data_IF_904416237082
#
_entry.id   IF_904416237082
#
_cell.length_a   1.000
_cell.length_b   1.000
_cell.length_c   1.000
_cell.angle_alpha   90.00
_cell.angle_beta   90.00
_cell.angle_gamma   90.00
#
_symmetry.space_group_name_H-M   'P 1'
#
loop_
_entity.id
_entity.type
_entity.pdbx_description
1 polymer ?
#
# COMPACT_ATOMS: atom_id res chain seq x y z
N UNK A 1 26.95 -9.98 -41.57
CA UNK A 1 27.37 -10.71 -39.86
C UNK A 1 27.09 -9.28 -39.08
N UNK A 2 27.64 -8.28 -38.96
CA UNK A 2 27.50 -7.03 -38.06
C UNK A 2 25.82 -6.64 -37.97
N UNK A 3 25.33 -6.37 -39.14
CA UNK A 3 24.00 -5.26 -39.29
C UNK A 3 23.08 -6.81 -38.15
N UNK A 4 23.08 -7.99 -38.97
CA UNK A 4 22.21 -9.14 -38.00
C UNK A 4 22.34 -9.30 -37.00
N UNK A 5 23.82 -8.64 -36.33
CA UNK A 5 24.07 -8.76 -34.92
C UNK A 5 23.32 -7.58 -33.81
N UNK A 6 23.21 -6.24 -34.66
CA UNK A 6 22.56 -4.74 -33.84
C UNK A 6 20.85 -5.55 -34.25
N UNK A 7 20.69 -5.95 -35.64
CA UNK A 7 19.35 -5.96 -35.63
C UNK A 7 18.67 -7.53 -34.52
N UNK A 8 19.14 -7.99 -34.31
CA UNK A 8 19.12 -9.20 -32.91
C UNK A 8 19.65 -8.85 -31.45
N UNK A 9 20.38 -7.91 -31.52
CA UNK A 9 20.69 -7.66 -30.21
C UNK A 9 19.31 -6.43 -29.75
N UNK A 10 18.78 -5.08 -30.99
CA UNK A 10 17.55 -5.22 -31.19
C UNK A 10 16.47 -5.06 -30.71
N UNK A 11 16.17 -6.46 -31.50
CA UNK A 11 15.17 -7.38 -31.30
C UNK A 11 15.12 -7.81 -29.43
N UNK A 12 16.48 -8.10 -29.25
CA UNK A 12 16.33 -8.63 -27.76
C UNK A 12 16.29 -7.63 -26.66
N UNK A 13 16.65 -6.67 -26.86
CA UNK A 13 16.62 -5.57 -25.81
C UNK A 13 14.75 -4.98 -26.36
N UNK A 14 14.42 -5.19 -27.22
CA UNK A 14 12.78 -4.90 -27.06
C UNK A 14 12.06 -6.03 -26.64
N UNK A 15 12.03 -7.14 -26.28
CA UNK A 15 11.45 -7.80 -25.42
C UNK A 15 11.30 -7.64 -23.82
N UNK A 16 10.00 -7.82 -23.67
CA UNK A 16 9.46 -7.70 -22.31
C UNK A 16 10.27 -7.75 -20.85
N UNK A 17 10.79 -9.58 -21.12
CA UNK A 17 11.81 -9.52 -20.34
C UNK A 17 13.01 -9.14 -20.06
N UNK A 18 13.45 -8.43 -21.16
CA UNK A 18 14.58 -7.65 -20.93
C UNK A 18 14.68 -6.05 -20.28
N UNK A 19 13.09 -5.83 -20.95
CA UNK A 19 12.29 -4.45 -19.81
C UNK A 19 12.53 -4.21 -18.42
N UNK A 20 11.72 -5.62 -17.89
CA UNK A 20 11.55 -5.75 -16.74
C UNK A 20 13.15 -6.23 -15.73
N UNK A 21 13.98 -7.36 -16.49
CA UNK A 21 15.20 -6.95 -15.88
C UNK A 21 15.88 -5.99 -15.92
N UNK A 22 15.84 -4.63 -16.55
CA UNK A 22 16.64 -3.36 -16.53
C UNK A 22 16.25 -2.64 -15.79
N UNK A 23 14.72 -2.96 -15.28
CA UNK A 23 13.67 -2.14 -14.55
C UNK A 23 14.52 -2.45 -13.25
N UNK A 24 14.40 -4.13 -12.96
CA UNK A 24 14.63 -4.37 -11.85
C UNK A 24 16.40 -4.73 -11.34
N UNK A 25 17.62 -4.26 -12.09
CA UNK A 25 18.37 -3.86 -11.91
C UNK A 25 18.64 -2.53 -11.60
N UNK A 26 17.91 -1.44 -12.01
CA UNK A 26 17.82 -0.03 -11.70
C UNK A 26 17.34 -0.20 -10.52
N UNK A 27 16.43 -0.60 -9.87
CA UNK A 27 15.13 -0.49 -8.77
C UNK A 27 16.58 -1.18 -7.86
N UNK A 28 17.03 -2.22 -7.97
CA UNK A 28 17.32 -2.53 -6.97
C UNK A 28 18.83 -1.90 -6.65
N UNK A 29 19.92 -1.65 -7.45
CA UNK A 29 20.71 -0.26 -7.33
C UNK A 29 20.71 0.64 -6.84
N UNK A 30 19.18 0.96 -6.87
CA UNK A 30 18.71 2.74 -6.24
C UNK A 30 18.33 2.36 -4.86
N UNK A 31 17.61 0.85 -4.49
CA UNK A 31 17.57 0.81 -2.89
C UNK A 31 18.67 0.74 -1.92
N UNK A 32 19.98 0.17 -3.14
CA UNK A 32 21.02 -0.36 -2.11
C UNK A 32 21.84 0.70 -2.06
N UNK A 33 21.70 2.35 -3.27
CA UNK A 33 22.45 3.21 -2.92
C UNK A 33 21.80 4.00 -1.35
N UNK A 34 20.31 3.74 -1.54
CA UNK A 34 19.35 4.68 -0.47
C UNK A 34 19.92 4.33 0.40
N UNK A 35 19.66 3.44 0.76
CA UNK A 35 20.07 2.38 2.10
C UNK A 35 21.69 2.73 2.77
N UNK A 36 22.63 3.16 2.00
CA UNK A 36 23.84 3.35 2.02
C UNK A 36 24.25 5.17 2.82
N UNK A 37 23.09 6.09 2.08
CA UNK A 37 23.12 7.02 2.53
C UNK A 37 22.02 7.09 3.92
N UNK A 38 21.56 6.26 4.56
CA UNK A 38 20.56 5.84 5.83
C UNK A 38 19.17 6.26 5.63
N UNK A 39 18.67 6.02 3.98
CA UNK A 39 17.31 6.65 3.61
C UNK A 39 16.85 4.50 3.59
N UNK A 40 14.74 4.68 3.21
CA UNK A 40 14.61 3.04 3.14
C UNK A 40 15.02 3.23 1.81
N UNK A 41 15.22 1.85 1.66
CA UNK A 41 15.37 1.34 0.30
C UNK A 41 13.93 1.68 -0.98
N UNK A 42 13.05 1.68 -0.29
CA UNK A 42 11.52 1.46 -0.94
C UNK A 42 11.60 3.51 -1.89
N UNK A 43 12.41 4.17 -1.40
CA UNK A 43 12.34 5.51 -1.33
C UNK A 43 13.26 5.94 -2.94
N UNK A 44 14.82 4.98 -2.60
CA UNK A 44 15.53 5.05 -4.01
C UNK A 44 14.93 3.85 -4.79
N UNK A 45 14.13 2.95 -4.60
CA UNK A 45 13.36 2.53 -5.44
C UNK A 45 12.38 3.40 -6.34
N UNK A 46 11.66 3.85 -5.77
CA UNK A 46 10.18 4.62 -5.88
C UNK A 46 10.96 6.40 -7.42
N UNK A 47 12.15 6.74 -6.76
CA UNK A 47 12.64 7.58 -6.99
C UNK A 47 12.93 7.39 -8.42
N UNK A 48 14.19 6.14 -8.66
CA UNK A 48 14.30 5.68 -9.83
C UNK A 48 13.67 5.21 -10.92
N UNK A 49 12.16 4.18 -10.19
CA UNK A 49 10.97 4.31 -11.07
C UNK A 49 10.59 5.66 -11.78
N UNK A 50 10.71 6.94 -10.86
CA UNK A 50 10.08 7.94 -11.90
C UNK A 50 11.26 7.97 -12.47
N UNK A 51 12.42 8.62 -12.61
CA UNK A 51 13.76 8.65 -13.26
C UNK A 51 13.32 7.90 -14.66
N UNK A 52 13.26 7.28 -14.36
CA UNK A 52 13.48 5.72 -15.74
C UNK A 52 12.06 5.71 -16.69
N UNK A 53 11.30 6.12 -15.71
CA UNK A 53 9.73 6.03 -16.34
C UNK A 53 9.38 7.10 -17.48
N UNK A 54 8.40 7.15 -17.48
CA UNK A 54 7.54 8.40 -18.90
C UNK A 54 7.65 9.85 -18.28
N UNK A 55 7.67 10.10 -16.99
CA UNK A 55 7.75 11.81 -16.43
C UNK A 55 8.98 12.08 -17.25
N UNK A 56 10.60 11.14 -16.92
CA UNK A 56 11.68 11.82 -17.01
C UNK A 56 12.40 11.37 -18.11
N UNK A 57 12.51 9.98 -17.96
CA UNK A 57 13.74 9.55 -19.33
C UNK A 57 12.86 8.72 -19.96
N UNK A 58 11.75 8.43 -19.86
CA UNK A 58 10.93 7.74 -20.60
C UNK A 58 11.42 5.88 -21.27
N UNK A 59 12.57 6.02 -20.96
CA UNK A 59 13.21 4.47 -20.54
C UNK A 59 12.42 3.41 -20.46
N UNK A 60 11.44 3.02 -19.84
CA UNK A 60 10.59 2.29 -19.56
C UNK A 60 9.14 2.83 -19.77
N UNK A 61 8.77 2.12 -20.91
CA UNK A 61 6.80 2.76 -21.34
C UNK A 61 6.52 1.59 -20.60
N UNK A 62 4.71 2.03 -20.60
CA UNK A 62 4.00 1.33 -19.96
C UNK A 62 3.75 0.43 -21.29
N UNK A 63 3.90 -1.24 -20.43
CA UNK A 63 3.34 -1.88 -21.08
C UNK A 63 1.95 -3.04 -20.40
N UNK A 64 1.39 -3.77 -21.16
CA UNK A 64 0.54 -4.52 -20.25
C UNK A 64 1.31 -5.71 -19.21
N UNK A 65 2.06 -5.99 -19.65
CA UNK A 65 3.04 -7.06 -18.54
C UNK A 65 3.63 -6.58 -17.36
N UNK A 66 3.83 -5.17 -17.59
CA UNK A 66 4.58 -4.36 -16.77
C UNK A 66 3.24 -3.84 -15.56
N UNK A 67 2.28 -3.57 -16.04
CA UNK A 67 0.97 -3.34 -15.52
C UNK A 67 0.44 -4.67 -14.49
N UNK A 68 0.68 -5.66 -14.93
CA UNK A 68 0.44 -6.85 -14.24
C UNK A 68 1.08 -7.50 -13.10
N UNK A 69 2.73 -6.75 -13.35
CA UNK A 69 3.54 -7.07 -12.51
C UNK A 69 3.71 -5.96 -11.28
N UNK A 70 3.25 -4.68 -11.92
CA UNK A 70 3.02 -3.54 -10.93
C UNK A 70 1.66 -3.82 -10.26
N UNK A 71 0.77 -4.50 -10.00
CA UNK A 71 -0.58 -4.26 -9.37
C UNK A 71 0.18 -6.05 -9.04
N UNK A 72 0.76 -6.94 -9.24
CA UNK A 72 0.90 -8.17 -8.10
C UNK A 72 2.02 -7.59 -6.80
N UNK A 73 2.86 -6.33 -7.93
CA UNK A 73 4.12 -5.71 -6.59
C UNK A 73 3.13 -5.44 -5.93
N UNK A 74 1.94 -4.51 -5.89
CA UNK A 74 1.17 -3.61 -5.32
C UNK A 74 0.33 -4.81 -4.25
N UNK A 75 -0.01 -5.56 -4.80
CA UNK A 75 -0.94 -6.78 -3.89
C UNK A 75 0.43 -7.38 -2.54
N UNK A 76 0.97 -7.93 -3.04
CA UNK A 76 2.10 -8.09 -2.84
C UNK A 76 2.76 -7.45 -1.24
N UNK A 77 3.01 -5.88 -1.46
CA UNK A 77 3.17 -4.92 -0.43
C UNK A 77 2.17 -4.66 0.30
N UNK A 78 0.99 -4.66 0.13
CA UNK A 78 0.16 -4.71 0.83
C UNK A 78 -0.34 -5.23 1.70
N UNK A 79 -0.56 -7.24 1.23
CA UNK A 79 -0.68 -7.82 1.94
C UNK A 79 0.63 -8.15 3.38
N UNK A 80 1.60 -8.03 2.33
CA UNK A 80 2.62 -7.85 3.56
C UNK A 80 2.71 -6.51 4.76
N UNK A 81 2.04 -5.30 4.64
CA UNK A 81 1.83 -4.16 5.27
C UNK A 81 0.36 -5.00 6.30
N UNK A 82 -0.23 -5.68 5.55
CA UNK A 82 -1.65 -6.21 6.43
C UNK A 82 -0.70 -7.30 7.35
N UNK A 83 -0.07 -8.22 7.22
CA UNK A 83 0.77 -9.15 7.85
C UNK A 83 1.51 -8.49 9.02
N UNK A 84 2.16 -7.37 9.07
CA UNK A 84 3.18 -7.11 10.05
C UNK A 84 1.60 -6.30 11.31
N UNK A 85 0.70 -5.80 11.07
CA UNK A 85 -0.47 -5.21 11.34
C UNK A 85 -0.61 -6.22 12.13
N UNK A 86 -1.12 -5.93 13.52
CA UNK A 86 -1.31 -7.22 14.45
C UNK A 86 -3.13 -6.62 14.61
N UNK A 87 -4.52 -7.22 14.85
CA UNK A 87 -5.64 -7.12 14.83
C UNK A 87 -5.85 -7.38 16.28
N UNK A 88 -5.65 -7.99 16.82
CA UNK A 88 -5.79 -7.75 18.48
C UNK A 88 -5.11 -6.66 19.41
N UNK A 89 -4.05 -6.22 19.17
CA UNK A 89 -3.41 -4.70 19.21
C UNK A 89 -4.23 -3.55 18.72
N UNK A 90 -5.34 -3.65 17.56
CA UNK A 90 -6.73 -3.01 16.77
C UNK A 90 -7.17 -2.63 18.00
N UNK A 91 -7.59 -3.60 18.63
CA UNK A 91 -8.93 -3.45 19.38
C UNK A 91 -8.74 -2.89 21.15
N UNK A 92 -7.07 -2.96 21.43
CA UNK A 92 -6.68 -2.29 22.66
C UNK A 92 -6.52 -1.11 22.28
N UNK A 93 -6.58 -0.43 21.38
CA UNK A 93 -5.89 0.67 21.35
C UNK A 93 -6.30 2.16 21.90
N UNK A 94 -5.62 2.50 22.80
CA UNK A 94 -5.96 3.82 23.75
C UNK A 94 -6.65 5.17 22.69
N UNK A 95 -8.01 5.88 23.78
CA UNK A 95 -8.12 6.69 23.09
C UNK A 95 -7.35 7.81 23.10
N UNK A 96 -6.27 7.92 23.10
CA UNK A 96 -5.25 9.00 22.75
C UNK A 96 -4.95 8.52 21.42
N UNK A 97 -4.73 6.95 21.34
CA UNK A 97 -3.64 6.73 20.25
C UNK A 97 -4.91 6.81 18.79
N UNK A 98 -6.21 6.91 19.27
CA UNK A 98 -7.59 6.62 18.22
C UNK A 98 -7.21 8.41 17.70
N UNK A 99 -7.07 9.68 18.67
CA UNK A 99 -7.30 10.59 18.79
C UNK A 99 -5.99 11.01 17.68
N UNK A 100 -4.97 10.78 17.94
CA UNK A 100 -3.57 10.78 17.75
C UNK A 100 -3.11 10.34 15.69
N UNK A 101 -4.40 9.16 15.67
CA UNK A 101 -4.64 8.44 14.54
C UNK A 101 -5.15 9.50 13.40
N UNK A 102 -6.31 10.05 14.05
CA UNK A 102 -7.62 10.67 13.18
C UNK A 102 -6.88 11.82 12.67
N UNK A 103 -6.18 12.57 13.84
CA UNK A 103 -5.85 14.16 13.53
C UNK A 103 -4.37 13.75 12.89
N UNK A 104 -3.83 12.72 12.83
CA UNK A 104 -2.41 12.34 12.03
C UNK A 104 -2.58 12.04 10.82
N UNK A 105 -4.17 11.65 10.07
CA UNK A 105 -4.30 11.83 9.01
C UNK A 105 -5.13 13.05 8.21
N UNK A 106 -6.48 13.49 9.13
CA UNK A 106 -7.26 14.43 8.50
C UNK A 106 -6.27 16.17 8.80
N UNK A 107 -5.49 16.09 8.96
CA UNK A 107 -4.49 17.63 9.25
C UNK A 107 -4.31 17.50 7.84
N UNK A 108 -2.73 16.07 7.95
CA UNK A 108 -1.98 16.51 6.36
C UNK A 108 -3.00 16.14 5.14
N UNK A 109 -3.91 15.52 5.31
CA UNK A 109 -4.86 15.50 4.10
C UNK A 109 -5.50 16.87 4.19
N UNK A 110 -6.14 17.69 4.85
CA UNK A 110 -6.82 18.90 4.80
C UNK A 110 -5.81 19.94 3.85
N UNK A 111 -4.34 19.53 5.01
CA UNK A 111 -3.39 20.61 4.68
C UNK A 111 -2.68 20.50 2.81
N UNK A 112 -2.74 18.98 2.45
CA UNK A 112 -2.23 18.45 1.08
C UNK A 112 -3.48 19.76 0.06
N UNK A 113 -4.43 19.16 0.41
CA UNK A 113 -5.80 19.20 -0.32
C UNK A 113 -5.70 20.73 -0.24
N UNK A 114 -5.43 21.53 0.74
CA UNK A 114 -5.80 23.28 0.44
C UNK A 114 -4.20 23.76 -0.45
N UNK A 115 -2.73 23.10 -0.07
CA UNK A 115 -1.81 23.77 -0.99
C UNK A 115 -2.02 23.21 -2.47
N UNK A 116 -2.68 22.52 -2.93
CA UNK A 116 -2.70 21.55 -4.10
C UNK A 116 -3.75 22.71 -4.82
N UNK A 117 -4.99 23.37 -4.32
CA UNK A 117 -5.62 24.38 -4.46
C UNK A 117 -5.27 25.35 -4.62
N UNK A 118 -4.71 25.99 -3.40
CA UNK A 118 -3.83 26.82 -3.56
C UNK A 118 -2.82 27.83 -4.47
N UNK A 119 -2.46 25.91 -4.95
CA UNK A 119 -1.37 26.43 -6.08
C UNK A 119 -2.13 25.99 -7.56
N UNK A 120 -3.80 26.31 -7.52
CA UNK A 120 -4.56 26.19 -9.01
C UNK A 120 -4.68 24.79 -9.29
N UNK A 121 -4.52 23.56 -8.54
CA UNK A 121 -5.01 22.99 -8.56
C UNK A 121 -6.42 22.67 -8.43
N UNK A 122 -6.78 21.27 -9.23
CA UNK A 122 -8.63 21.27 -8.93
C UNK A 122 -8.96 20.29 -7.54
N UNK A 123 -9.83 20.40 -7.34
CA UNK A 123 -10.46 19.86 -6.18
C UNK A 123 -10.51 17.97 -6.32
N UNK A 124 -10.52 17.43 -7.37
CA UNK A 124 -10.45 15.94 -7.43
C UNK A 124 -8.58 15.90 -7.02
N UNK A 125 -7.52 16.68 -7.86
CA UNK A 125 -6.11 16.67 -7.55
C UNK A 125 -5.92 16.85 -6.12
N UNK A 126 -6.38 17.91 -5.30
CA UNK A 126 -6.26 17.90 -4.40
C UNK A 126 -6.62 17.08 -3.43
N UNK A 127 -7.90 16.36 -3.74
CA UNK A 127 -8.40 15.55 -2.74
C UNK A 127 -7.60 14.50 -3.27
N UNK A 128 -6.85 14.09 -3.79
CA UNK A 128 -5.49 12.78 -4.31
C UNK A 128 -4.76 13.10 -3.97
N UNK A 129 -3.86 14.18 -3.91
CA UNK A 129 -2.55 14.39 -3.28
C UNK A 129 -2.87 14.53 -1.90
N UNK A 130 -3.96 15.18 -1.18
CA UNK A 130 -4.44 14.79 0.28
C UNK A 130 -4.26 13.64 0.69
N UNK A 131 -5.21 12.70 0.12
CA UNK A 131 -5.15 11.19 0.00
C UNK A 131 -3.77 10.84 0.45
N UNK A 132 -2.83 10.66 -0.49
CA UNK A 132 -1.58 10.50 -1.16
C UNK A 132 -0.68 10.89 0.10
N UNK A 133 -0.60 12.01 0.87
CA UNK A 133 0.28 12.38 1.66
C UNK A 133 -0.27 12.47 2.98
N UNK A 134 -1.74 11.80 3.54
CA UNK A 134 -2.46 11.52 5.06
C UNK A 134 -1.48 10.44 5.63
N UNK A 135 -1.28 9.33 4.48
CA UNK A 135 -0.67 7.80 5.20
C UNK A 135 0.73 8.31 5.25
N UNK A 136 0.89 7.54 6.65
CA UNK A 136 2.36 7.42 6.99
C UNK A 136 2.85 6.04 7.46
N UNK A 137 4.45 6.05 7.19
CA UNK A 137 4.90 4.46 7.13
C UNK A 137 4.45 4.12 8.43
N UNK A 138 4.29 2.74 8.93
CA UNK A 138 4.11 2.09 10.11
C UNK A 138 5.89 1.61 10.47
N UNK A 139 6.34 0.76 9.41
CA UNK A 139 7.80 0.22 9.37
C UNK A 139 8.62 1.72 9.52
N UNK A 140 8.75 3.11 9.24
CA UNK A 140 9.45 3.63 9.69
C UNK A 140 9.25 4.67 10.99
N UNK A 141 8.12 4.05 11.75
CA UNK A 141 7.89 4.69 13.12
C UNK A 141 8.34 3.89 13.93
N UNK A 142 8.39 2.58 13.48
CA UNK A 142 8.76 1.26 14.57
C UNK A 142 9.97 1.49 14.53
N UNK A 143 11.14 1.20 13.17
CA UNK A 143 12.23 1.65 13.50
C UNK A 143 13.09 2.99 14.31
N UNK A 144 12.24 3.85 13.63
CA UNK A 144 12.45 5.40 14.92
C UNK A 144 12.24 5.01 16.52
N UNK A 145 11.12 4.13 16.67
CA UNK A 145 10.68 3.78 18.26
C UNK A 145 11.89 2.77 18.43
N UNK A 146 11.91 1.86 17.99
CA UNK A 146 12.83 0.92 18.15
C UNK A 146 14.60 1.39 18.32
N UNK A 147 14.90 2.53 17.66
CA UNK A 147 16.57 2.99 17.81
C UNK A 147 16.85 3.91 18.69
N UNK A 148 15.14 4.33 19.51
CA UNK A 148 15.24 5.19 20.35
C UNK A 148 14.92 4.63 21.71
N UNK A 149 14.78 3.62 21.53
CA UNK A 149 15.08 2.14 22.89
C UNK A 149 13.30 2.60 23.57
N UNK A 150 12.35 2.97 22.80
CA UNK A 150 11.05 3.63 23.36
C UNK A 150 9.56 2.49 23.30
N UNK A 151 10.01 1.91 21.84
CA UNK A 151 8.85 0.65 21.20
C UNK A 151 8.16 0.44 22.72
N UNK A 152 8.84 -0.63 23.14
CA UNK A 152 8.36 -1.11 24.46
C UNK A 152 7.72 -0.10 25.75
N UNK A 153 7.69 1.57 25.34
CA UNK A 153 7.51 2.10 26.72
C UNK A 153 5.70 2.24 25.99
N UNK A 154 5.11 3.15 27.31
CA UNK A 154 3.23 3.62 26.77
C UNK A 154 3.67 4.48 25.55
N UNK A 155 4.74 5.66 25.49
CA UNK A 155 4.65 6.13 24.32
C UNK A 155 4.65 5.24 23.31
N UNK A 156 5.51 4.67 22.69
CA UNK A 156 5.88 3.60 21.79
C UNK A 156 4.26 2.93 21.58
N UNK A 157 3.48 2.36 22.62
CA UNK A 157 2.58 1.63 22.19
C UNK A 157 1.33 2.55 21.90
N UNK A 158 1.54 3.66 22.10
CA UNK A 158 0.25 4.80 21.52
C UNK A 158 0.96 5.35 20.11
N UNK A 159 1.94 5.95 19.69
CA UNK A 159 2.46 5.89 18.19
C UNK A 159 2.32 4.60 17.77
N UNK A 160 2.43 3.26 18.07
CA UNK A 160 2.13 2.15 17.49
C UNK A 160 0.36 2.03 16.96
N UNK A 161 -0.17 2.43 17.99
CA UNK A 161 -1.87 2.14 18.07
C UNK A 161 -2.51 3.50 17.11
N UNK A 162 -1.36 4.40 17.33
CA UNK A 162 -1.81 5.55 16.24
C UNK A 162 -1.85 5.30 14.87
N UNK A 163 -0.51 4.91 14.48
CA UNK A 163 -0.65 4.57 12.81
C UNK A 163 -1.02 3.35 12.74
N UNK A 164 -1.96 2.50 13.29
CA UNK A 164 -3.05 1.16 12.79
C UNK A 164 -3.95 2.21 12.41
N UNK A 165 -4.76 3.06 13.52
CA UNK A 165 -5.56 4.10 13.33
C UNK A 165 -5.24 4.82 11.91
N UNK A 166 -4.32 5.76 12.20
CA UNK A 166 -3.86 6.48 10.52
C UNK A 166 -3.90 5.82 9.36
N UNK A 167 -3.27 4.17 9.42
CA UNK A 167 -3.54 3.58 8.13
C UNK A 167 -5.11 3.15 7.47
N UNK A 168 -5.41 2.63 8.58
CA UNK A 168 -7.06 2.60 8.75
C UNK A 168 -7.57 3.75 7.48
N UNK A 169 -7.77 5.06 8.37
CA UNK A 169 -8.27 6.52 7.84
C UNK A 169 -7.66 6.40 6.28
N UNK A 170 -6.65 6.74 6.29
CA UNK A 170 -6.21 6.55 5.10
C UNK A 170 -6.46 5.76 3.80
N UNK A 171 -6.65 4.38 4.05
CA UNK A 171 -6.76 3.53 2.98
C UNK A 171 -8.46 3.49 2.60
N UNK A 172 -9.49 4.46 3.85
CA UNK A 172 -10.96 5.02 3.26
C UNK A 172 -10.46 6.34 2.20
N UNK A 173 -9.51 6.98 3.24
CA UNK A 173 -9.80 8.67 2.07
C UNK A 173 -9.14 8.20 0.64
N UNK A 174 -8.00 7.52 0.56
CA UNK A 174 -7.85 6.62 -0.49
C UNK A 174 -8.76 6.11 -1.75
N UNK A 175 -9.63 5.48 -0.68
CA UNK A 175 -10.68 4.93 -1.71
C UNK A 175 -11.45 5.50 -2.05
N UNK A 176 -12.57 6.73 -1.39
CA UNK A 176 -12.94 7.99 -1.84
C UNK A 176 -12.53 8.80 -3.08
N UNK A 177 -11.04 8.90 -2.84
CA UNK A 177 -10.26 9.79 -3.58
C UNK A 177 -9.91 8.82 -5.03
N UNK A 178 -9.92 7.73 -5.10
CA UNK A 178 -9.65 6.98 -6.53
C UNK A 178 -10.64 6.80 -7.06
N UNK A 179 -12.10 6.57 -6.39
CA UNK A 179 -13.40 6.50 -7.15
C UNK A 179 -13.33 7.77 -7.66
N UNK A 180 -13.49 8.89 -6.88
CA UNK A 180 -14.08 10.02 -7.28
C UNK A 180 -13.39 10.40 -8.68
N UNK A 181 -11.99 10.06 -9.04
CA UNK A 181 -10.96 10.72 -9.90
C UNK A 181 -11.35 9.47 -10.91
N UNK A 182 -11.85 8.15 -10.90
CA UNK A 182 -12.50 7.21 -11.94
C UNK A 182 -13.88 7.55 -12.43
N UNK A 183 -14.57 8.29 -11.76
CA UNK A 183 -15.90 8.74 -12.02
C UNK A 183 -16.09 10.45 -12.29
N UNK A 184 -14.53 11.10 -12.34
CA UNK A 184 -14.27 12.20 -13.00
C UNK A 184 -15.14 13.34 -12.19
N UNK A 185 -15.86 13.17 -11.08
CA UNK A 185 -16.32 14.08 -10.19
C UNK A 185 -16.51 13.70 -8.63
N UNK A 186 -16.46 14.53 -7.96
CA UNK A 186 -16.63 14.40 -6.54
C UNK A 186 -17.95 14.82 -6.09
N UNK A 187 -19.34 14.14 -5.51
CA UNK A 187 -20.41 14.52 -5.03
C UNK A 187 -20.17 14.15 -3.44
N UNK A 188 -20.84 15.36 -2.69
CA UNK A 188 -20.98 14.70 -1.04
C UNK A 188 -21.55 13.16 -0.97
N UNK A 189 -22.30 13.33 -2.06
CA UNK A 189 -23.39 11.93 -1.65
C UNK A 189 -22.85 10.89 -1.85
N UNK A 190 -21.67 10.90 -3.10
CA UNK A 190 -20.92 9.90 -3.94
C UNK A 190 -19.85 9.27 -2.33
N UNK A 191 -19.66 10.50 -2.10
CA UNK A 191 -18.48 10.79 -1.06
C UNK A 191 -18.48 9.83 0.76
N UNK A 192 -19.91 10.08 1.29
CA UNK A 192 -20.73 9.43 2.16
C UNK A 192 -20.64 7.84 1.52
N UNK A 193 -21.48 7.55 0.76
CA UNK A 193 -21.88 6.59 0.55
C UNK A 193 -20.26 5.34 0.36
N UNK A 194 -19.33 6.20 -0.49
CA UNK A 194 -18.31 5.41 -0.56
C UNK A 194 -17.56 5.05 0.65
N UNK A 195 -17.30 6.00 1.79
CA UNK A 195 -16.34 6.30 2.81
C UNK A 195 -17.65 4.90 3.94
N UNK A 196 -19.08 5.02 3.69
CA UNK A 196 -20.05 4.01 3.94
C UNK A 196 -19.64 2.69 3.36
N UNK A 197 -19.52 1.86 2.56
CA UNK A 197 -19.18 0.62 1.89
C UNK A 197 -17.93 0.91 2.50
N UNK A 198 -16.91 1.25 2.02
CA UNK A 198 -15.39 0.97 2.79
C UNK A 198 -15.71 0.70 4.34
N UNK A 199 -16.06 1.46 4.88
CA UNK A 199 -16.13 1.07 6.67
C UNK A 199 -16.76 0.02 6.68
N UNK A 200 -18.29 -0.28 6.04
CA UNK A 200 -18.71 -1.75 6.15
C UNK A 200 -17.55 -2.81 5.69
N UNK A 201 -17.08 -2.82 4.69
CA UNK A 201 -15.93 -3.88 4.17
C UNK A 201 -15.04 -4.20 4.77
N UNK A 202 -14.29 -2.73 5.85
CA UNK A 202 -13.23 -3.34 6.91
C UNK A 202 -13.80 -3.91 8.06
N UNK A 203 -15.11 -3.41 8.47
CA UNK A 203 -16.13 -4.09 9.46
C UNK A 203 -16.07 -5.69 9.50
N UNK A 204 -16.82 -5.70 8.12
CA UNK A 204 -17.21 -6.83 8.02
C UNK A 204 -16.02 -8.05 7.63
N UNK A 205 -14.95 -7.74 7.04
CA UNK A 205 -13.68 -8.28 6.67
C UNK A 205 -12.96 -8.56 8.09
N UNK A 206 -12.94 -7.72 8.80
CA UNK A 206 -12.44 -8.18 10.27
C UNK A 206 -13.11 -9.06 11.27
N UNK A 207 -14.59 -8.57 10.86
CA UNK A 207 -15.14 -10.12 11.44
C UNK A 207 -14.87 -11.03 10.82
N UNK A 208 -15.33 -11.46 9.55
CA UNK A 208 -14.97 -12.88 9.09
C UNK A 208 -13.70 -13.42 9.38
N UNK A 209 -12.42 -12.13 9.64
CA UNK A 209 -11.13 -12.61 9.77
C UNK A 209 -11.24 -13.10 11.31
N UNK A 210 -11.65 -12.56 12.59
CA UNK A 210 -11.55 -12.87 14.02
C UNK A 210 -12.42 -14.20 13.72
N UNK A 211 -13.37 -14.49 13.01
CA UNK A 211 -13.84 -15.41 12.95
C UNK A 211 -13.47 -17.07 12.21
N UNK A 212 -12.87 -16.53 10.90
CA UNK A 212 -12.52 -17.34 10.43
C UNK A 212 -11.09 -17.84 10.68
N UNK A 213 -10.26 -16.87 11.13
CA UNK A 213 -8.88 -16.95 11.16
C UNK A 213 -8.32 -18.13 12.41
N UNK A 214 -8.78 -18.92 13.20
CA UNK A 214 -8.32 -19.96 14.41
C UNK A 214 -8.68 -21.19 13.19
N UNK A 215 -9.66 -21.16 12.00
CA UNK A 215 -9.31 -21.69 11.25
C UNK A 215 -8.42 -21.87 10.36
N UNK A 216 -8.37 -21.10 10.15
CA UNK A 216 -7.07 -20.62 8.70
C UNK A 216 -5.74 -20.92 9.20
N UNK A 217 -5.21 -20.41 10.36
CA UNK A 217 -4.14 -20.86 10.88
C UNK A 217 -3.80 -22.13 11.04
N UNK A 218 -5.25 -23.11 11.58
CA UNK A 218 -4.80 -24.13 11.68
C UNK A 218 -4.59 -25.25 10.46
N UNK A 219 -5.44 -24.70 9.51
CA UNK A 219 -4.80 -25.33 7.99
C UNK A 219 -3.50 -25.39 7.73
N UNK A 220 -2.85 -23.63 7.84
CA UNK A 220 -1.96 -23.34 7.49
C UNK A 220 -0.57 -23.95 8.25
N UNK A 221 -0.42 -24.15 9.32
CA UNK A 221 0.43 -25.13 9.93
C UNK A 221 0.46 -26.07 9.97
N UNK A 222 -0.50 -27.31 9.34
CA UNK A 222 -0.70 -28.68 9.03
C UNK A 222 -0.71 -29.00 7.55
N UNK A 223 -0.46 -28.01 6.80
CA UNK A 223 0.30 -27.49 5.49
C UNK A 223 1.29 -27.21 4.89
N UNK A 224 2.24 -28.08 4.04
CA UNK A 224 3.60 -27.96 3.80
C UNK A 224 3.17 -26.77 2.65
N UNK A 225 1.87 -26.45 2.06
CA UNK A 225 1.41 -25.54 1.24
C UNK A 225 1.00 -24.14 2.03
N UNK A 226 0.72 -23.35 3.15
CA UNK A 226 0.24 -22.68 3.66
C UNK A 226 0.96 -21.30 3.09
N UNK A 227 1.95 -20.97 2.71
CA UNK A 227 2.08 -20.10 1.62
C UNK A 227 1.25 -19.66 0.49
N UNK A 228 1.00 -20.83 -0.38
CA UNK A 228 0.23 -20.69 -1.56
C UNK A 228 -1.41 -20.43 -0.72
N UNK A 229 -1.20 -21.02 0.10
CA UNK A 229 -3.05 -20.61 0.93
C UNK A 229 -3.22 -19.41 1.18
N UNK A 230 -2.35 -18.37 2.03
CA UNK A 230 -2.39 -17.38 2.30
C UNK A 230 -2.50 -16.28 0.84
N UNK A 231 -1.56 -16.93 -0.10
CA UNK A 231 -1.82 -16.20 -1.66
C UNK A 231 -3.34 -16.01 -2.18
N UNK A 232 -4.18 -17.34 -1.91
CA UNK A 232 -5.07 -17.97 -2.57
C UNK A 232 -6.18 -17.05 -1.30
N UNK A 233 -6.21 -16.52 -0.08
CA UNK A 233 -7.27 -16.13 0.60
C UNK A 233 -6.97 -14.68 0.31
N UNK A 234 -5.62 -13.90 0.15
CA UNK A 234 -5.04 -12.38 -0.22
C UNK A 234 -6.04 -12.70 -1.77
N UNK A 235 -5.98 -13.26 -2.64
CA UNK A 235 -6.64 -12.90 -3.90
C UNK A 235 -8.39 -12.69 -4.01
N UNK A 236 -8.55 -13.71 -2.90
CA UNK A 236 -9.94 -13.48 -2.80
C UNK A 236 -10.58 -12.29 -2.27
N UNK A 237 -10.04 -11.64 -1.12
CA UNK A 237 -10.12 -10.91 -0.62
C UNK A 237 -9.95 -9.40 -1.50
N UNK A 238 -8.64 -9.66 -2.20
CA UNK A 238 -8.51 -8.63 -3.41
C UNK A 238 -9.48 -8.47 -4.43
N UNK A 239 -10.47 -9.73 -5.40
CA UNK A 239 -11.01 -9.79 -5.89
C UNK A 239 -12.26 -9.11 -5.11
N UNK A 240 -12.76 -9.71 -3.72
CA UNK A 240 -14.18 -9.39 -3.54
C UNK A 240 -14.18 -7.65 -2.94
N UNK A 241 -12.80 -6.92 -2.77
CA UNK A 241 -13.20 -5.63 -2.68
C UNK A 241 -13.40 -5.28 -3.89
N UNK A 242 -13.14 -5.60 -5.04
CA UNK A 242 -13.13 -4.94 -6.53
C UNK A 242 -14.21 -5.07 -6.76
N UNK A 243 -15.03 -6.16 -6.45
CA UNK A 243 -16.80 -6.33 -6.42
C UNK A 243 -17.85 -5.32 -6.29
N UNK A 244 -16.55 -5.04 -4.49
CA UNK A 244 -17.57 -4.10 -3.76
C UNK A 244 -17.27 -2.43 -4.05
N UNK A 245 -16.82 -2.94 -4.95
CA UNK A 245 -16.10 -1.49 -5.98
C UNK A 245 -15.09 -0.73 -5.12
N UNK A 246 -14.41 -1.12 -4.29
CA UNK A 246 -13.52 -1.06 -3.34
C UNK A 246 -11.83 -1.55 -4.27
N UNK A 247 -11.15 -0.45 -4.24
CA UNK A 247 -9.63 -0.74 -4.82
C UNK A 247 -9.00 -2.02 -4.23
N UNK A 248 -8.65 -2.96 -5.07
CA UNK A 248 -7.86 -5.12 -4.56
C UNK A 248 -6.77 -4.24 -3.42
N UNK A 249 -6.23 -3.61 -3.22
CA UNK A 249 -5.00 -3.09 -2.43
C UNK A 249 -5.73 -3.08 -0.58
N UNK A 250 -6.59 -2.37 -0.92
CA UNK A 250 -6.93 -2.58 0.46
C UNK A 250 -8.13 -4.17 1.20
N UNK A 251 -8.54 -4.93 0.24
CA UNK A 251 -8.32 -6.36 -0.11
C UNK A 251 -7.33 -6.80 0.58
N UNK A 252 -6.27 -6.88 -0.28
CA UNK A 252 -4.96 -7.63 0.09
C UNK A 252 -4.10 -7.23 1.37
N UNK A 253 -4.42 -5.79 2.08
CA UNK A 253 -4.10 -5.14 3.12
C UNK A 253 -4.93 -6.22 4.44
N UNK A 254 -6.09 -6.20 4.10
CA UNK A 254 -7.28 -6.96 5.19
C UNK A 254 -7.00 -8.83 5.08
N UNK A 255 -6.82 -9.10 3.93
CA UNK A 255 -6.42 -10.39 3.79
C UNK A 255 -4.99 -10.70 4.67
N UNK A 256 -3.81 -9.72 4.45
CA UNK A 256 -2.93 -10.06 5.69
C UNK A 256 -3.09 -9.95 7.00
N UNK A 257 -4.07 -8.60 7.37
CA UNK A 257 -4.32 -8.67 9.01
C UNK A 257 -4.88 -9.83 8.97
N UNK A 258 -5.56 -10.71 8.65
CA UNK A 258 -6.11 -11.78 8.75
C UNK A 258 -5.21 -12.99 9.22
N UNK A 259 -3.51 -12.94 8.31
CA UNK A 259 -3.03 -14.01 8.35
C UNK A 259 -2.08 -13.69 9.05
N UNK A 260 -1.71 -12.28 10.07
CA UNK A 260 -0.76 -12.00 10.52
C UNK A 260 -0.21 -12.38 11.87
N UNK A 261 -0.90 -13.18 12.89
CA UNK A 261 -1.08 -13.77 14.19
C UNK A 261 0.23 -15.29 13.85
N UNK A 262 0.64 -15.46 12.46
CA UNK A 262 1.40 -16.82 12.73
C UNK A 262 2.81 -16.52 11.86
N UNK A 263 2.98 -15.71 11.42
CA UNK A 263 4.25 -15.54 11.17
C UNK A 263 5.39 -14.40 11.85
N UNK A 264 4.80 -14.20 12.64
CA UNK A 264 5.44 -13.22 13.65
C UNK A 264 6.10 -14.43 14.88
#
# INVERSE_FOLDING_TARGET
MLVQLTENVLRVLNLPIVSILFLLVVVWIAGELSKRIGLPPVLGELVAGLIIGPPILNMVTYTEGLDILAKLGMFFLMFYAGLETDPKKLFKVSRSAIFIGILGTVVPFALGMVVVIGLGGTFLQGLFIGAAISGTSMVTKSRILYDLKILKKRIGYTIMGSAMVDNMLSFIILSVAIKSVIIGEFTLFEGIITLAETSVFFLVSIFIGYKLYPRITKYMRQTTRGFTFAIIVGLFFAFFAEIMRIHFVIGAYLAGLMVSEEIA
#
